data_IF_244966973770
#
_entry.id   IF_244966973770
#
_cell.length_a   1.000
_cell.length_b   1.000
_cell.length_c   1.000
_cell.angle_alpha   90.00
_cell.angle_beta   90.00
_cell.angle_gamma   90.00
#
_symmetry.space_group_name_H-M   'P 1'
#
loop_
_entity.id
_entity.type
_entity.pdbx_description
1 polymer ?
#
# COMPACT_ATOMS: atom_id res chain seq x y z
N UNK A 1 10.99 6.27 -27.19
CA UNK A 1 10.88 7.45 -26.56
C UNK A 1 11.78 7.19 -25.62
N UNK A 2 13.11 7.76 -25.54
CA UNK A 2 14.62 7.23 -24.91
C UNK A 2 14.40 8.44 -23.45
N UNK A 3 13.66 6.68 -22.18
CA UNK A 3 13.20 7.27 -21.20
C UNK A 3 14.55 8.12 -20.01
N UNK A 4 15.17 9.23 -20.23
CA UNK A 4 16.78 9.09 -19.82
C UNK A 4 16.32 10.00 -18.10
N UNK A 5 16.59 8.97 -17.37
CA UNK A 5 16.53 9.87 -15.64
C UNK A 5 17.59 10.58 -15.24
N UNK A 6 17.22 11.47 -14.76
CA UNK A 6 18.10 13.16 -14.50
C UNK A 6 18.48 12.25 -12.65
N UNK A 7 19.69 12.26 -12.85
CA UNK A 7 20.00 11.90 -10.96
C UNK A 7 20.02 13.43 -10.42
N UNK A 8 19.49 13.81 -9.33
CA UNK A 8 20.24 14.80 -8.46
C UNK A 8 19.88 16.14 -8.77
N UNK A 9 19.26 16.35 -9.63
CA UNK A 9 18.86 17.73 -9.79
C UNK A 9 17.54 18.73 -8.90
N UNK A 10 17.96 19.52 -8.16
CA UNK A 10 17.60 20.04 -7.14
C UNK A 10 16.19 21.15 -8.04
N UNK A 11 15.11 20.83 -7.66
CA UNK A 11 14.13 22.20 -8.74
C UNK A 11 13.65 21.20 -10.11
N UNK A 12 14.32 20.03 -10.24
CA UNK A 12 13.96 19.86 -11.98
C UNK A 12 12.30 18.70 -11.05
N UNK A 13 10.99 18.84 -11.72
CA UNK A 13 10.06 18.00 -11.55
C UNK A 13 10.26 16.60 -11.96
N UNK A 14 11.28 16.29 -12.92
CA UNK A 14 11.59 15.43 -13.95
C UNK A 14 13.07 14.25 -12.66
N UNK A 15 13.94 15.41 -11.55
CA UNK A 15 14.64 14.48 -10.96
C UNK A 15 14.72 13.80 -9.92
N UNK A 16 14.94 12.74 -9.89
CA UNK A 16 14.10 11.49 -8.70
C UNK A 16 15.53 11.74 -7.89
N UNK A 17 15.84 11.35 -6.60
CA UNK A 17 16.65 11.06 -5.91
C UNK A 17 17.42 10.06 -6.01
N UNK A 18 18.92 9.90 -5.57
CA UNK A 18 19.95 8.18 -5.82
C UNK A 18 18.61 7.31 -4.65
N UNK A 19 18.31 7.55 -3.83
CA UNK A 19 17.54 6.81 -3.23
C UNK A 19 16.07 5.99 -3.87
N UNK A 20 15.39 7.37 -4.37
CA UNK A 20 14.34 6.80 -5.32
C UNK A 20 14.59 5.86 -6.77
N UNK A 21 15.65 6.94 -6.83
CA UNK A 21 16.40 5.47 -8.14
C UNK A 21 17.03 4.11 -7.56
N UNK A 22 17.22 4.17 -6.53
CA UNK A 22 18.04 2.29 -6.06
C UNK A 22 16.14 2.04 -5.64
N UNK A 23 15.42 2.74 -5.21
CA UNK A 23 13.98 2.19 -5.19
C UNK A 23 13.04 1.79 -5.97
N UNK A 24 13.08 2.31 -7.06
CA UNK A 24 12.47 2.07 -8.44
C UNK A 24 13.12 1.12 -9.25
N UNK A 25 14.51 0.96 -9.05
CA UNK A 25 15.24 0.07 -9.83
C UNK A 25 15.11 -1.44 -9.26
N UNK A 26 14.79 -1.62 -7.63
CA UNK A 26 14.18 -2.72 -7.15
C UNK A 26 13.26 -3.26 -7.00
N UNK A 27 12.09 -2.33 -7.57
CA UNK A 27 11.28 -2.65 -7.95
C UNK A 27 10.98 -3.06 -9.18
N UNK A 28 11.36 -2.28 -10.19
CA UNK A 28 10.78 -3.15 -11.63
C UNK A 28 12.12 -4.40 -11.46
N UNK A 29 12.90 -4.71 -10.73
CA UNK A 29 13.65 -6.34 -10.68
C UNK A 29 12.23 -7.29 -9.80
N UNK A 30 11.67 -6.78 -8.84
CA UNK A 30 10.45 -7.33 -8.91
C UNK A 30 9.15 -8.17 -9.98
N UNK A 31 9.42 -6.54 -10.33
CA UNK A 31 8.04 -6.84 -11.15
C UNK A 31 8.37 -7.75 -12.41
N UNK A 32 9.97 -7.52 -13.04
CA UNK A 32 10.70 -8.50 -14.11
C UNK A 32 10.58 -10.09 -13.69
N UNK A 33 10.83 -10.35 -12.66
CA UNK A 33 10.86 -11.46 -11.91
C UNK A 33 9.46 -12.17 -11.48
N UNK A 34 8.63 -11.36 -11.92
CA UNK A 34 7.34 -12.09 -11.35
C UNK A 34 6.94 -12.18 -13.21
N UNK A 35 7.50 -12.15 -13.89
CA UNK A 35 7.14 -12.13 -15.87
C UNK A 35 7.54 -13.73 -15.87
N UNK A 36 6.68 -14.38 -16.67
CA UNK A 36 7.29 -15.47 -17.45
C UNK A 36 7.82 -15.52 -18.66
N UNK A 37 8.46 -16.47 -19.59
CA UNK A 37 9.19 -16.31 -20.74
C UNK A 37 8.23 -15.61 -21.83
N UNK A 38 6.84 -15.54 -22.04
CA UNK A 38 5.96 -15.01 -22.53
C UNK A 38 5.81 -13.33 -22.76
N UNK A 39 6.79 -13.20 -21.79
CA UNK A 39 6.73 -11.52 -20.51
C UNK A 39 5.14 -11.42 -19.88
N UNK A 40 3.89 -12.60 -19.48
CA UNK A 40 2.97 -12.68 -18.56
C UNK A 40 3.07 -12.55 -17.05
N UNK A 41 2.28 -11.83 -16.29
CA UNK A 41 2.54 -12.04 -14.82
C UNK A 41 2.65 -13.86 -14.61
N UNK A 42 3.22 -14.14 -13.40
CA UNK A 42 2.92 -15.73 -13.02
C UNK A 42 2.57 -15.85 -11.98
N UNK A 43 2.37 -14.14 -10.84
CA UNK A 43 0.85 -14.33 -10.04
C UNK A 43 0.49 -12.84 -10.33
N UNK A 44 -1.02 -12.89 -10.13
CA UNK A 44 -2.18 -12.13 -10.63
C UNK A 44 -1.29 -10.57 -9.85
N UNK A 45 -1.76 -9.07 -10.41
CA UNK A 45 -1.19 -8.46 -9.77
C UNK A 45 -2.36 -7.14 -10.36
N UNK A 46 -2.87 -6.65 -8.84
CA UNK A 46 -4.44 -5.68 -9.05
C UNK A 46 -3.43 -4.21 -8.63
N UNK A 47 -3.78 -3.45 -9.48
CA UNK A 47 -3.05 -2.14 -8.49
C UNK A 47 -4.49 -1.05 -8.81
N UNK A 48 -4.72 -0.47 -7.43
CA UNK A 48 -5.21 0.29 -6.70
C UNK A 48 -5.00 1.91 -6.73
N UNK A 49 -5.49 2.61 -7.07
CA UNK A 49 -5.65 4.01 -7.17
C UNK A 49 -6.83 4.76 -7.09
N UNK A 50 -6.59 5.94 -6.14
CA UNK A 50 -8.01 7.23 -5.79
C UNK A 50 -7.50 7.69 -6.76
N UNK A 51 -8.57 8.51 -7.37
CA UNK A 51 -9.16 9.32 -8.38
C UNK A 51 -9.95 10.43 -8.15
N UNK A 52 -9.80 11.62 -8.24
CA UNK A 52 -10.84 12.54 -7.76
C UNK A 52 -12.12 13.03 -9.32
N UNK A 53 -12.99 11.77 -9.55
CA UNK A 53 -13.70 12.61 -10.91
C UNK A 53 -14.44 13.48 -10.69
N UNK A 54 -14.89 14.10 -11.77
CA UNK A 54 -15.62 15.57 -12.11
C UNK A 54 -16.82 15.28 -12.23
N UNK A 55 -18.05 15.47 -11.37
CA UNK A 55 -19.40 15.11 -11.90
C UNK A 55 -19.30 15.68 -12.93
N UNK A 56 -19.30 16.91 -13.89
CA UNK A 56 -19.92 17.21 -14.73
C UNK A 56 -18.80 17.17 -16.12
N UNK A 57 -17.63 16.87 -15.83
CA UNK A 57 -17.03 16.75 -17.17
C UNK A 57 -16.67 17.84 -17.80
N UNK A 58 -16.99 18.84 -17.33
CA UNK A 58 -16.86 20.48 -18.23
C UNK A 58 -15.45 21.19 -17.76
N UNK A 59 -14.77 21.53 -18.68
CA UNK A 59 -13.74 21.98 -18.19
C UNK A 59 -13.57 23.75 -17.41
N UNK A 60 -15.22 24.28 -16.98
CA UNK A 60 -15.03 25.00 -16.84
C UNK A 60 -15.37 25.44 -15.28
N UNK A 61 -15.91 24.78 -14.27
CA UNK A 61 -16.05 24.61 -13.04
C UNK A 61 -15.66 23.64 -12.15
N UNK A 62 -14.74 24.20 -11.91
CA UNK A 62 -14.24 22.96 -10.36
C UNK A 62 -14.32 23.04 -9.16
N UNK A 63 -14.89 22.22 -8.58
CA UNK A 63 -15.11 21.62 -6.89
C UNK A 63 -16.93 22.35 -6.87
N UNK A 64 -17.04 21.40 -6.18
CA UNK A 64 -18.49 21.65 -5.23
C UNK A 64 -17.91 22.36 -4.28
N UNK A 65 -18.73 23.69 -3.43
CA UNK A 65 -18.94 24.34 -2.22
C UNK A 65 -19.33 23.53 -1.37
N UNK A 66 -18.50 24.00 -0.18
CA UNK A 66 -18.39 22.58 1.03
C UNK A 66 -19.83 22.91 1.63
N UNK A 67 -20.83 23.67 1.20
CA UNK A 67 -22.17 23.74 1.40
C UNK A 67 -22.98 22.96 0.45
N UNK A 68 -22.57 22.31 -0.76
CA UNK A 68 -23.88 21.38 -1.99
C UNK A 68 -24.18 20.30 -1.31
N UNK A 69 -25.53 20.22 -1.25
CA UNK A 69 -26.32 19.00 -0.59
C UNK A 69 -25.72 17.97 -1.34
N UNK A 70 -25.50 17.01 -0.53
CA UNK A 70 -24.85 15.89 -0.67
C UNK A 70 -25.69 14.94 -1.23
N UNK A 71 -25.83 14.68 -2.65
CA UNK A 71 -26.49 13.63 -2.90
C UNK A 71 -25.87 12.34 -2.62
N UNK A 72 -26.60 11.50 -1.46
CA UNK A 72 -25.61 10.18 -1.15
C UNK A 72 -27.40 8.86 -1.51
N UNK A 73 -27.14 8.52 -2.27
CA UNK A 73 -27.36 6.96 -2.56
C UNK A 73 -26.97 5.80 -3.28
N UNK A 74 -25.89 6.14 -3.43
CA UNK A 74 -25.00 5.03 -4.72
C UNK A 74 -23.51 5.22 -4.24
N UNK A 75 -23.29 4.69 -3.27
CA UNK A 75 -21.62 4.22 -2.83
C UNK A 75 -20.74 5.33 -3.15
N UNK A 76 -20.41 6.19 -3.96
CA UNK A 76 -19.95 7.35 -3.60
C UNK A 76 -19.39 8.40 -2.97
N UNK A 77 -18.06 7.98 -2.35
CA UNK A 77 -17.82 8.85 -1.30
C UNK A 77 -17.45 10.61 -1.69
N UNK A 78 -18.56 10.87 -1.12
CA UNK A 78 -18.36 12.67 -1.25
C UNK A 78 -17.80 13.38 0.12
N UNK A 79 -16.51 13.08 0.59
CA UNK A 79 -15.95 13.68 1.41
C UNK A 79 -14.43 13.52 1.36
N UNK A 80 -14.16 13.58 2.63
CA UNK A 80 -12.65 13.31 2.91
C UNK A 80 -12.09 12.14 2.92
N UNK A 81 -11.41 11.53 2.31
CA UNK A 81 -11.17 9.90 2.40
C UNK A 81 -10.08 9.72 3.32
N UNK A 82 -10.32 8.57 4.43
CA UNK A 82 -9.49 8.39 5.60
C UNK A 82 -9.36 7.02 5.54
N UNK A 83 -8.74 6.52 6.57
CA UNK A 83 -8.11 5.36 7.18
C UNK A 83 -9.54 4.34 7.22
N UNK A 84 -10.27 5.04 8.32
CA UNK A 84 -11.84 3.92 8.12
C UNK A 84 -11.77 3.39 6.76
N UNK A 85 -12.67 4.37 6.21
CA UNK A 85 -13.49 4.06 4.95
C UNK A 85 -12.07 3.44 4.01
N UNK A 86 -11.15 3.81 3.77
CA UNK A 86 -10.08 2.79 3.39
C UNK A 86 -10.24 1.14 3.61
N UNK A 87 -10.47 1.13 4.98
CA UNK A 87 -9.76 -0.02 5.30
C UNK A 87 -11.83 -0.82 5.02
N UNK A 88 -12.48 -0.26 5.32
CA UNK A 88 -13.84 -0.75 4.70
C UNK A 88 -13.76 -1.16 3.37
N UNK A 89 -14.17 -0.29 2.59
CA UNK A 89 -13.58 -0.82 1.12
C UNK A 89 -12.73 -2.22 0.85
N UNK A 90 -11.40 -1.71 1.07
CA UNK A 90 -10.26 -2.60 0.68
C UNK A 90 -10.90 -4.44 1.66
N UNK A 91 -11.72 -4.36 2.68
CA UNK A 91 -11.60 -5.47 3.01
C UNK A 91 -12.88 -6.48 2.29
N UNK A 92 -13.35 -5.80 1.55
CA UNK A 92 -14.73 -6.02 0.66
C UNK A 92 -13.88 -6.09 -1.01
N UNK A 93 -12.88 -5.49 -1.20
CA UNK A 93 -12.27 -6.05 -2.51
C UNK A 93 -10.81 -7.12 -2.24
N UNK A 94 -10.57 -7.40 -0.89
CA UNK A 94 -9.49 -8.32 -0.61
C UNK A 94 -10.79 -9.61 -0.31
N UNK A 95 -11.75 -9.54 0.08
CA UNK A 95 -12.92 -11.02 0.18
C UNK A 95 -12.79 -11.25 -1.79
N UNK A 96 -13.10 -10.60 -2.46
CA UNK A 96 -13.30 -10.80 -3.66
C UNK A 96 -12.02 -11.30 -4.57
N UNK A 97 -11.17 -10.62 -4.10
CA UNK A 97 -10.07 -10.67 -4.54
C UNK A 97 -9.41 -12.40 -4.08
N UNK A 98 -9.60 -12.63 -2.61
CA UNK A 98 -8.81 -14.18 -2.39
C UNK A 98 -10.04 -15.27 -3.06
N UNK A 99 -11.27 -15.30 -2.75
CA UNK A 99 -12.24 -16.25 -3.41
C UNK A 99 -11.85 -16.54 -4.81
N UNK A 100 -11.29 -15.16 -5.74
CA UNK A 100 -11.97 -15.55 -7.71
C UNK A 100 -10.32 -15.30 -8.14
N UNK A 101 -9.39 -14.70 -7.24
CA UNK A 101 -7.70 -14.69 -7.70
C UNK A 101 -7.11 -15.08 -7.36
N UNK A 102 -6.94 -15.52 -5.67
CA UNK A 102 -5.40 -15.86 -4.98
C UNK A 102 -4.57 -16.87 -5.72
N UNK A 103 -3.63 -17.44 -5.68
CA UNK A 103 -2.66 -16.13 -5.02
C UNK A 103 -2.71 -14.85 -5.99
N UNK A 104 -2.96 -13.59 -5.55
CA UNK A 104 -2.31 -12.53 -6.20
C UNK A 104 -2.04 -11.36 -4.70
N UNK A 105 -1.52 -10.21 -6.05
CA UNK A 105 -0.52 -9.10 -5.44
C UNK A 105 -1.58 -7.95 -5.34
N UNK A 106 -1.47 -7.05 -4.77
CA UNK A 106 -1.94 -5.83 -4.38
C UNK A 106 -1.35 -5.13 -4.40
N UNK A 107 -1.43 -3.75 -5.15
CA UNK A 107 -0.72 -2.30 -5.73
C UNK A 107 -1.09 -1.35 -5.21
N UNK A 108 -0.91 -0.28 -4.89
CA UNK A 108 -1.03 0.64 -4.23
C UNK A 108 -0.02 1.57 -4.14
N UNK A 109 -0.77 2.94 -4.26
CA UNK A 109 0.57 4.15 -3.50
C UNK A 109 0.86 4.17 -2.03
N UNK A 110 1.80 5.31 -1.81
CA UNK A 110 2.30 5.39 0.04
C UNK A 110 1.67 6.34 0.32
N UNK A 111 0.20 6.50 0.26
CA UNK A 111 -0.42 7.73 0.82
C UNK A 111 -0.94 7.89 2.22
N UNK A 112 -0.86 8.70 3.32
CA UNK A 112 -0.70 8.00 4.79
C UNK A 112 -1.97 7.19 5.33
N UNK A 113 -3.22 7.37 4.60
CA UNK A 113 -4.47 6.80 5.02
C UNK A 113 -4.36 5.16 4.66
N UNK A 114 -3.36 4.85 3.67
CA UNK A 114 -3.31 3.51 3.25
C UNK A 114 -2.10 2.76 4.33
N UNK A 115 -1.94 3.46 5.42
CA UNK A 115 -0.77 2.94 6.26
C UNK A 115 -1.35 3.55 7.62
N UNK A 116 -2.23 2.20 8.41
CA UNK A 116 -1.95 2.33 9.67
C UNK A 116 -1.19 1.93 10.46
N UNK A 117 -0.49 2.74 11.08
CA UNK A 117 0.37 2.14 12.56
C UNK A 117 0.12 1.94 13.13
N UNK A 118 -0.05 0.63 13.93
CA UNK A 118 -0.39 -0.29 14.72
C UNK A 118 1.24 0.27 15.57
N UNK A 119 0.79 0.54 17.18
CA UNK A 119 1.74 0.69 18.07
C UNK A 119 2.38 -0.47 18.46
N UNK A 120 3.33 -0.59 17.49
CA UNK A 120 4.68 -1.20 18.00
C UNK A 120 5.35 -0.90 19.20
N UNK A 121 5.54 -2.35 19.76
CA UNK A 121 6.42 -2.34 21.02
C UNK A 121 7.32 -1.76 21.35
N UNK A 122 8.06 -1.06 22.18
CA UNK A 122 9.45 -0.24 22.35
C UNK A 122 10.09 -0.74 21.87
N UNK A 123 11.28 0.19 22.05
CA UNK A 123 13.11 -0.37 21.89
C UNK A 123 13.33 -1.18 23.14
N UNK A 124 12.58 -0.51 24.01
CA UNK A 124 12.96 -1.49 25.55
C UNK A 124 12.44 -2.89 25.74
N UNK A 125 10.99 -2.86 25.32
CA UNK A 125 10.48 -4.18 25.28
C UNK A 125 10.91 -5.43 25.47
N UNK A 126 10.41 -6.49 26.46
CA UNK A 126 11.23 -7.87 26.31
C UNK A 126 10.83 -8.51 25.29
N UNK A 127 11.66 -9.92 24.92
CA UNK A 127 11.68 -10.98 23.99
C UNK A 127 10.09 -11.63 24.18
N UNK A 128 9.43 -11.68 25.22
CA UNK A 128 8.28 -12.06 26.14
C UNK A 128 7.09 -11.22 25.18
N UNK A 129 7.14 -10.14 25.53
CA UNK A 129 6.30 -8.82 24.93
C UNK A 129 6.16 -8.65 23.63
N UNK A 130 7.55 -8.72 22.98
CA UNK A 130 7.67 -8.77 21.48
C UNK A 130 6.99 -9.80 20.91
N UNK A 131 6.98 -11.40 21.30
CA UNK A 131 6.00 -12.45 20.72
C UNK A 131 4.92 -12.42 21.27
N UNK A 132 4.29 -11.56 22.38
CA UNK A 132 2.52 -11.88 22.80
C UNK A 132 2.40 -10.83 21.84
N UNK A 133 2.72 -9.51 21.64
CA UNK A 133 2.43 -8.85 20.85
C UNK A 133 2.19 -9.35 19.35
N UNK A 134 3.06 -10.09 18.60
CA UNK A 134 2.99 -10.54 17.14
C UNK A 134 1.91 -11.81 17.74
N UNK A 135 1.39 -12.68 18.28
CA UNK A 135 0.60 -13.19 18.26
C UNK A 135 -0.65 -12.51 18.50
N UNK A 136 -1.02 -11.37 19.34
CA UNK A 136 -1.88 -10.74 18.91
C UNK A 136 -2.25 -10.03 17.57
N UNK A 137 -1.18 -9.84 17.05
CA UNK A 137 -1.38 -9.53 15.97
C UNK A 137 -1.36 -10.98 14.64
N UNK A 138 -1.86 -11.99 15.48
CA UNK A 138 -2.04 -12.90 14.56
C UNK A 138 -0.64 -13.73 14.12
N UNK A 139 0.40 -13.04 14.33
CA UNK A 139 1.70 -13.96 13.40
C UNK A 139 2.37 -14.94 14.47
N UNK A 140 2.53 -16.44 13.95
CA UNK A 140 2.87 -16.90 14.24
C UNK A 140 3.79 -16.99 14.61
N UNK A 141 5.49 -16.46 15.39
CA UNK A 141 7.06 -17.10 15.20
C UNK A 141 7.45 -18.25 16.21
N UNK A 142 8.31 -18.60 15.25
CA UNK A 142 9.70 -20.13 15.87
C UNK A 142 9.84 -19.80 17.38
N UNK A 143 10.06 -20.71 18.30
CA UNK A 143 10.28 -20.09 19.58
C UNK A 143 11.86 -19.52 19.86
N UNK A 144 12.49 -20.31 19.01
CA UNK A 144 14.32 -19.66 18.55
C UNK A 144 14.66 -18.13 18.11
N UNK A 145 13.74 -17.77 17.50
CA UNK A 145 13.75 -16.29 17.10
C UNK A 145 14.79 -15.74 18.20
N UNK A 146 15.38 -15.02 17.79
CA UNK A 146 16.89 -13.52 18.39
C UNK A 146 15.42 -12.27 18.50
N UNK A 147 16.06 -11.44 19.61
CA UNK A 147 15.19 -10.42 19.50
C UNK A 147 15.42 -9.45 18.21
N UNK A 148 16.64 -9.17 17.74
CA UNK A 148 16.97 -8.48 16.49
C UNK A 148 16.02 -9.10 15.22
N UNK A 149 15.90 -10.74 15.01
CA UNK A 149 14.74 -11.19 14.09
C UNK A 149 13.30 -10.88 14.22
N UNK A 150 13.25 -10.91 15.80
CA UNK A 150 11.89 -10.20 16.47
C UNK A 150 11.26 -9.24 15.58
N UNK A 151 12.56 -8.27 15.91
CA UNK A 151 12.17 -6.73 15.67
C UNK A 151 11.77 -6.73 14.08
N UNK A 152 12.32 -7.37 13.59
CA UNK A 152 12.56 -7.31 11.85
C UNK A 152 10.89 -8.03 11.60
N UNK A 153 11.09 -8.66 12.29
CA UNK A 153 9.37 -9.04 11.79
C UNK A 153 8.31 -8.34 12.37
N UNK A 154 8.40 -7.65 13.66
CA UNK A 154 7.70 -6.30 14.21
C UNK A 154 7.51 -5.48 13.18
N UNK A 155 9.09 -5.24 12.62
CA UNK A 155 8.86 -3.93 11.77
C UNK A 155 8.14 -4.10 10.11
N UNK A 156 8.35 -5.57 9.93
CA UNK A 156 7.15 -5.78 9.06
C UNK A 156 5.88 -5.62 9.30
N UNK A 157 5.15 -6.36 10.85
CA UNK A 157 4.06 -6.49 10.70
C UNK A 157 3.38 -4.73 11.09
N UNK A 158 4.59 -3.78 11.72
CA UNK A 158 3.68 -2.72 12.68
C UNK A 158 3.82 -1.73 11.05
N UNK A 159 4.47 -1.91 9.99
CA UNK A 159 4.76 -1.25 8.62
C UNK A 159 3.75 -1.58 7.52
N UNK A 160 3.26 -3.37 8.11
CA UNK A 160 2.32 -4.14 7.11
C UNK A 160 0.77 -4.04 7.57
N UNK A 161 0.39 -2.70 7.18
CA UNK A 161 -1.24 -2.64 6.83
C UNK A 161 -0.52 -2.01 5.14
N UNK A 162 -1.17 -3.44 4.48
CA UNK A 162 -0.89 -3.53 2.87
C UNK A 162 0.12 -3.68 1.87
N UNK A 163 1.00 -4.01 2.53
CA UNK A 163 1.82 -5.32 1.26
C UNK A 163 1.36 -6.40 1.25
N UNK A 164 -0.23 -6.81 1.34
CA UNK A 164 -0.42 -7.51 0.91
C UNK A 164 0.40 -9.11 0.45
N UNK A 165 1.03 -10.00 1.17
CA UNK A 165 1.63 -11.02 0.28
C UNK A 165 0.52 -12.06 1.03
N UNK A 166 -0.69 -11.95 0.14
CA UNK A 166 -1.13 -13.66 0.20
C UNK A 166 -0.19 -14.78 -0.53
N UNK A 167 0.61 -15.11 0.38
CA UNK A 167 1.46 -16.65 -0.43
C UNK A 167 0.37 -17.12 -1.48
#
# INVERSE_FOLDING_TARGET
MEVSYICGRTRDPRADSEGNIAFRNSYLQIKVSNLNARKYPKIREFFLDERFCNVNQVAGSTWLPKHSARYSSSGCYHGNFNGTLFLKWFEGVCAVLELVYAPCRIHMDGAAYSKVQINAPSSAALKAELKNWLREQGCYVPGDYTRKQLRAVIAQVSYFTFQILFF
#
